data_IF_432017304055
#
_entry.id   IF_432017304055
#
_cell.length_a   1.000
_cell.length_b   1.000
_cell.length_c   1.000
_cell.angle_alpha   90.00
_cell.angle_beta   90.00
_cell.angle_gamma   90.00
#
_symmetry.space_group_name_H-M   'P 1'
#
loop_
_entity.id
_entity.type
_entity.pdbx_description
1 polymer ?
#
# COMPACT_ATOMS: atom_id res chain seq x y z
N UNK A 1 22.17 8.86 12.10
CA UNK A 1 20.46 9.01 11.94
C UNK A 1 19.94 7.74 11.04
N UNK A 2 19.58 6.75 11.07
CA UNK A 2 19.16 6.15 9.97
C UNK A 2 18.12 6.28 9.54
N UNK A 3 18.08 7.55 8.24
CA UNK A 3 16.77 7.43 7.91
C UNK A 3 16.46 6.28 7.57
N UNK A 4 15.27 5.83 7.88
CA UNK A 4 14.83 4.06 7.46
C UNK A 4 14.07 4.56 5.84
N UNK A 5 14.99 4.15 5.05
CA UNK A 5 15.26 3.83 3.46
C UNK A 5 13.87 3.48 2.97
N UNK A 6 13.09 4.31 2.31
CA UNK A 6 11.68 3.82 1.94
C UNK A 6 12.13 2.87 0.55
N UNK A 7 11.56 1.90 0.75
CA UNK A 7 12.14 0.76 -0.54
C UNK A 7 11.74 1.94 -1.81
N UNK A 8 12.88 1.32 -2.40
CA UNK A 8 12.15 2.13 -3.90
C UNK A 8 11.01 1.22 -4.55
N UNK A 9 10.16 1.90 -4.89
CA UNK A 9 8.51 1.60 -5.28
C UNK A 9 7.88 1.60 -4.08
N UNK A 10 7.65 2.29 -3.45
CA UNK A 10 6.44 2.29 -2.00
C UNK A 10 5.16 3.09 -2.65
N UNK A 11 3.93 2.92 -3.20
CA UNK A 11 3.22 3.10 -3.13
C UNK A 11 2.37 3.84 -2.16
N UNK A 12 2.01 5.48 -2.25
CA UNK A 12 1.00 5.86 -0.82
C UNK A 12 -0.04 6.54 -1.86
N UNK A 13 -1.06 6.02 -0.90
CA UNK A 13 -2.56 6.07 -1.03
C UNK A 13 -3.36 6.45 0.10
N UNK A 14 -3.69 7.83 0.49
CA UNK A 14 -4.32 8.85 1.10
C UNK A 14 -6.17 7.91 0.92
N UNK A 15 -6.61 6.78 1.90
CA UNK A 15 -7.70 5.92 1.28
C UNK A 15 -8.43 5.88 2.53
N UNK A 16 -7.68 6.11 4.05
CA UNK A 16 -8.62 5.93 5.23
C UNK A 16 -8.67 7.45 5.79
N UNK A 17 -9.68 8.20 6.96
CA UNK A 17 -9.45 9.18 7.57
C UNK A 17 -8.66 9.01 8.45
N UNK A 18 -7.89 10.36 8.93
CA UNK A 18 -6.51 10.63 9.74
C UNK A 18 -6.75 9.78 10.86
N UNK A 19 -7.93 9.61 11.24
CA UNK A 19 -8.34 8.95 12.58
C UNK A 19 -7.60 7.13 12.82
N UNK A 20 -7.38 7.02 11.54
CA UNK A 20 -6.62 5.87 10.88
C UNK A 20 -5.58 5.84 11.11
N UNK A 21 -5.07 5.57 12.55
CA UNK A 21 -3.51 5.58 12.72
C UNK A 21 -2.58 3.98 12.73
N UNK A 22 -1.70 3.96 12.34
CA UNK A 22 -0.62 2.14 12.20
C UNK A 22 -1.67 1.04 11.35
N UNK A 23 -1.11 -0.19 11.49
CA UNK A 23 -1.34 -1.10 10.77
C UNK A 23 -2.14 -2.01 11.72
N UNK A 24 -2.56 -2.18 13.51
CA UNK A 24 -3.36 -2.34 14.23
C UNK A 24 -4.85 -2.18 13.90
N UNK A 25 -4.97 -1.11 13.14
CA UNK A 25 -6.48 -0.91 13.17
C UNK A 25 -7.39 -1.12 12.40
N UNK A 26 -8.10 -1.94 12.71
CA UNK A 26 -8.95 -3.02 12.05
C UNK A 26 -9.60 -2.56 10.47
N UNK A 27 -9.38 -1.56 10.00
CA UNK A 27 -9.45 -1.58 9.14
C UNK A 27 -8.59 -1.17 7.92
N UNK A 28 -7.33 -0.73 8.80
CA UNK A 28 -5.86 -1.18 8.18
C UNK A 28 -5.57 -2.92 7.82
N UNK A 29 -6.15 -3.37 9.12
CA UNK A 29 -5.55 -4.89 8.67
C UNK A 29 -6.61 -5.72 7.54
N UNK A 30 -7.75 -5.00 7.81
CA UNK A 30 -8.73 -5.65 6.50
C UNK A 30 -8.17 -5.33 4.86
N UNK A 31 -7.33 -4.16 5.09
CA UNK A 31 -7.00 -3.61 3.82
C UNK A 31 -5.01 -4.44 3.51
N UNK A 32 -4.64 -4.44 4.48
CA UNK A 32 -3.35 -5.38 4.14
C UNK A 32 -3.83 -6.83 3.86
N UNK A 33 -4.78 -7.11 4.15
CA UNK A 33 -5.18 -8.67 3.73
C UNK A 33 -5.56 -8.70 2.03
N UNK A 34 -6.12 -7.85 1.75
CA UNK A 34 -6.79 -7.55 0.15
C UNK A 34 -5.31 -7.23 -0.38
N UNK A 35 -4.47 -6.42 -0.09
CA UNK A 35 -3.32 -6.55 -0.44
C UNK A 35 -2.61 -7.90 -0.49
N UNK A 36 -2.11 -8.56 0.38
CA UNK A 36 -1.95 -9.61 0.30
C UNK A 36 -2.75 -11.09 0.00
N UNK A 37 -3.76 -10.53 -0.46
CA UNK A 37 -4.89 -11.54 -1.16
C UNK A 37 -4.12 -11.46 -2.71
N UNK A 38 -4.12 -9.74 -3.30
CA UNK A 38 -3.89 -9.68 -4.56
C UNK A 38 -1.83 -9.65 -4.96
N UNK A 39 -0.88 -9.77 -4.08
CA UNK A 39 0.04 -10.20 -3.73
C UNK A 39 0.30 -11.30 -4.83
N UNK A 40 -0.52 -13.12 -3.59
CA UNK A 40 -0.74 -14.25 -3.45
C UNK A 40 -1.17 -14.35 -4.86
N UNK A 41 -2.13 -13.99 -5.39
CA UNK A 41 -3.36 -13.92 -7.00
C UNK A 41 -2.20 -13.64 -7.78
N UNK A 42 -0.79 -13.03 -7.78
CA UNK A 42 0.17 -12.94 -8.49
C UNK A 42 1.43 -13.34 -8.34
N UNK A 43 1.96 -14.19 -7.65
CA UNK A 43 2.75 -15.13 -7.31
C UNK A 43 4.06 -13.72 -6.82
N UNK A 44 3.55 -12.84 -6.02
CA UNK A 44 4.15 -11.63 -5.42
C UNK A 44 4.14 -11.62 -3.86
N UNK A 45 4.76 -11.16 -3.20
CA UNK A 45 4.96 -10.74 -1.60
C UNK A 45 4.92 -9.27 -1.30
N UNK A 46 3.74 -8.94 -0.20
CA UNK A 46 3.52 -7.43 0.19
C UNK A 46 4.94 -7.22 1.09
N UNK A 47 5.79 -6.75 0.64
CA UNK A 47 7.35 -6.77 1.36
C UNK A 47 7.14 -5.02 2.33
N UNK A 48 6.83 -4.27 2.46
CA UNK A 48 6.16 -3.07 3.25
C UNK A 48 4.63 -2.64 3.41
N UNK A 49 4.40 -2.39 4.46
CA UNK A 49 2.99 -1.99 5.12
C UNK A 49 3.03 -0.85 6.08
N UNK A 50 2.50 0.04 5.58
CA UNK A 50 2.62 1.46 6.99
C UNK A 50 1.47 1.90 6.73
N UNK A 51 1.35 2.41 7.30
CA UNK A 51 -0.11 3.63 7.45
C UNK A 51 0.39 4.70 8.82
N UNK A 52 0.17 6.42 7.96
CA UNK A 52 0.57 7.18 8.21
C UNK A 52 -0.92 8.35 8.68
N UNK A 53 -1.65 8.64 9.41
CA UNK A 53 -2.74 9.58 9.18
C UNK A 53 -3.40 9.43 8.41
N UNK A 54 -4.27 8.25 8.14
CA UNK A 54 -5.10 7.79 6.91
C UNK A 54 -4.81 7.28 5.55
N UNK A 55 -3.01 8.05 5.17
CA UNK A 55 -2.60 7.24 4.07
C UNK A 55 -1.93 6.16 4.43
N UNK A 56 -2.12 5.36 3.62
CA UNK A 56 -1.20 3.55 3.74
C UNK A 56 -0.47 3.94 2.71
N UNK A 57 0.93 3.30 3.03
CA UNK A 57 1.99 2.99 2.05
C UNK A 57 2.45 1.82 2.19
N UNK A 58 2.47 0.79 0.94
CA UNK A 58 2.93 -0.62 0.80
C UNK A 58 3.73 -0.44 -0.39
N UNK A 59 4.35 -1.58 -0.17
CA UNK A 59 5.34 -1.92 -1.33
C UNK A 59 5.24 -3.68 -1.52
N UNK A 60 5.54 -3.93 -3.09
CA UNK A 60 5.34 -5.63 -3.29
C UNK A 60 6.77 -6.02 -3.97
N UNK A 61 6.79 -6.70 -3.97
CA UNK A 61 8.59 -7.10 -4.63
C UNK A 61 8.34 -7.46 -5.91
N UNK A 62 7.79 -7.41 -6.42
CA UNK A 62 7.35 -7.00 -7.95
C UNK A 62 6.57 -5.54 -8.73
N UNK A 63 7.66 -5.14 -9.45
CA UNK A 63 7.38 -3.99 -10.25
C UNK A 63 6.28 -4.06 -11.49
N UNK A 64 6.14 -4.78 -11.65
CA UNK A 64 5.18 -5.22 -12.63
C UNK A 64 3.59 -5.54 -12.45
N UNK A 65 3.41 -5.70 -10.61
CA UNK A 65 2.21 -6.07 -9.77
C UNK A 65 2.35 -4.44 -9.20
N UNK A 66 3.31 -4.05 -9.03
CA UNK A 66 3.17 -2.41 -8.33
C UNK A 66 2.65 -1.43 -9.24
N UNK A 67 3.20 -1.76 -11.01
CA UNK A 67 2.54 -1.11 -12.13
C UNK A 67 1.15 -1.44 -12.21
N UNK A 68 0.81 -1.96 -12.21
CA UNK A 68 -0.67 -2.39 -12.23
C UNK A 68 -1.74 -2.12 -11.18
N UNK A 69 -1.22 -1.81 -10.01
CA UNK A 69 -1.70 -1.84 -8.88
C UNK A 69 -2.48 -0.17 -9.11
N UNK A 70 -0.94 0.63 -9.13
CA UNK A 70 -1.14 2.23 -9.50
C UNK A 70 -2.23 2.17 -10.80
N UNK A 71 -2.47 1.80 -11.69
CA UNK A 71 -2.83 2.05 -13.12
C UNK A 71 -4.36 1.67 -12.62
N UNK A 72 -4.63 0.64 -12.11
CA UNK A 72 -5.93 0.10 -11.64
C UNK A 72 -6.55 1.45 -10.43
N UNK A 73 -5.57 2.01 -9.50
CA UNK A 73 -5.91 2.93 -8.47
C UNK A 73 -6.27 4.08 -9.68
N UNK A 74 -5.28 4.65 -10.42
CA UNK A 74 -5.54 5.79 -10.95
C UNK A 74 -6.47 5.62 -12.16
N UNK A 75 -7.61 4.40 -12.51
CA UNK A 75 -8.45 4.45 -13.53
C UNK A 75 -10.05 4.31 -12.73
N UNK A 76 -9.59 3.98 -11.23
CA UNK A 76 -10.46 4.33 -10.04
C UNK A 76 -10.83 5.94 -10.11
N UNK A 77 -9.63 6.67 -9.76
CA UNK A 77 -9.64 8.05 -9.61
C UNK A 77 -9.40 8.67 -8.52
N UNK A 78 -8.76 7.39 -7.92
CA UNK A 78 -7.97 7.93 -6.40
C UNK A 78 -7.15 8.19 -5.76
N UNK A 79 -6.24 8.72 -7.57
CA UNK A 79 -4.72 8.94 -7.04
C UNK A 79 -4.07 10.18 -8.19
N UNK A 80 -4.14 11.22 -7.55
CA UNK A 80 -4.07 12.38 -8.47
C UNK A 80 -2.15 12.48 -8.42
N UNK A 81 -1.65 11.56 -9.25
CA UNK A 81 -0.32 12.26 -9.41
C UNK A 81 0.33 13.26 -10.70
#
# INVERSE_FOLDING_TARGET
MLKEKTPEGVIEVDLFDEEVEGPDHPEAQKFRLLLEQVADDHDCELTFFQIEKGTVCFAFDNEELMTKVIKTMQEQGELDL
#
